data_IF_817414486477
#
_entry.id   IF_817414486477
#
_cell.length_a   1.000
_cell.length_b   1.000
_cell.length_c   1.000
_cell.angle_alpha   90.00
_cell.angle_beta   90.00
_cell.angle_gamma   90.00
#
_symmetry.space_group_name_H-M   'P 1'
#
loop_
_entity.id
_entity.type
_entity.pdbx_description
1 polymer ?
#
# COMPACT_ATOMS: atom_id res chain seq x y z
N UNK A 1 5.55 -18.63 -16.72
CA UNK A 1 3.98 -17.87 -17.17
C UNK A 1 4.93 -16.21 -17.50
N UNK A 2 5.26 -15.74 -18.54
CA UNK A 2 5.77 -14.25 -18.73
C UNK A 2 5.40 -13.41 -18.11
N UNK A 3 6.54 -12.37 -17.20
CA UNK A 3 5.23 -11.25 -16.65
C UNK A 3 4.90 -10.51 -18.14
N UNK A 4 3.70 -9.68 -17.70
CA UNK A 4 2.76 -8.73 -18.58
C UNK A 4 3.10 -7.45 -18.30
N UNK A 5 4.42 -7.24 -17.59
CA UNK A 5 4.54 -6.08 -17.08
C UNK A 5 5.00 -4.99 -18.35
N UNK A 6 4.37 -3.79 -17.99
CA UNK A 6 5.29 -2.20 -19.38
C UNK A 6 6.45 -1.85 -18.92
N UNK A 7 7.13 -1.53 -19.25
CA UNK A 7 8.95 -0.87 -18.71
C UNK A 7 8.15 0.42 -18.19
N UNK A 8 8.67 0.79 -17.34
CA UNK A 8 8.30 1.97 -16.72
C UNK A 8 7.06 1.87 -15.71
N UNK A 9 6.64 0.78 -15.71
CA UNK A 9 5.20 0.79 -14.51
C UNK A 9 5.81 0.65 -13.23
N UNK A 10 4.69 1.21 -12.15
CA UNK A 10 4.85 1.09 -11.33
C UNK A 10 4.81 0.06 -10.48
N UNK A 11 5.41 -0.51 -10.08
CA UNK A 11 5.60 -1.90 -8.86
C UNK A 11 5.99 -1.74 -7.44
N UNK A 12 5.58 -2.28 -6.36
CA UNK A 12 5.43 -2.40 -4.94
C UNK A 12 6.18 -3.58 -4.85
N UNK A 13 7.34 -3.12 -3.79
CA UNK A 13 7.93 -4.32 -3.19
C UNK A 13 7.70 -4.40 -1.48
N UNK A 14 7.56 -5.17 -0.91
CA UNK A 14 7.16 -5.59 0.18
C UNK A 14 8.99 -6.34 1.01
N UNK A 15 9.94 -5.56 1.56
CA UNK A 15 10.89 -5.67 2.20
C UNK A 15 11.10 -5.83 3.36
N UNK A 16 11.53 -6.95 4.11
CA UNK A 16 11.67 -7.44 5.43
C UNK A 16 10.20 -7.98 6.15
N UNK A 17 8.96 -8.14 5.19
CA UNK A 17 8.27 -8.40 5.79
C UNK A 17 7.37 -7.06 6.20
N UNK A 18 7.18 -6.12 6.19
CA UNK A 18 7.27 -4.79 6.82
C UNK A 18 7.30 -3.50 6.15
N UNK A 19 8.34 -3.19 5.03
CA UNK A 19 8.95 -2.37 3.89
C UNK A 19 8.05 -2.02 2.62
N UNK A 20 7.36 -1.32 2.37
CA UNK A 20 6.53 -1.35 1.09
C UNK A 20 7.24 -0.15 0.28
N UNK A 21 8.13 -0.21 -0.57
CA UNK A 21 9.17 0.46 -1.04
C UNK A 21 8.06 0.44 -2.56
N UNK A 22 8.13 1.96 -3.10
CA UNK A 22 8.03 1.67 -4.52
C UNK A 22 9.13 1.87 -5.31
N UNK A 23 8.79 1.05 -6.79
CA UNK A 23 10.13 1.29 -7.98
C UNK A 23 9.64 1.17 -9.31
N UNK A 24 10.09 0.77 -10.36
CA UNK A 24 9.88 0.88 -11.83
C UNK A 24 10.26 -0.27 -12.01
N UNK A 25 9.19 -1.09 -12.96
CA UNK A 25 9.74 -2.60 -13.63
C UNK A 25 10.42 -1.97 -14.98
N UNK A 26 12.00 -2.56 -14.51
CA UNK A 26 12.60 -1.88 -15.90
C UNK A 26 12.47 -3.00 -17.32
N UNK A 27 12.94 -4.10 -16.74
CA UNK A 27 12.25 -5.52 -18.38
C UNK A 27 12.33 -7.00 -17.50
N UNK A 28 11.52 -7.92 -18.40
CA UNK A 28 12.18 -8.59 -17.90
C UNK A 28 13.21 -9.38 -18.25
N UNK A 29 13.83 -10.53 -18.16
CA UNK A 29 15.31 -11.33 -18.38
C UNK A 29 14.79 -12.95 -18.45
N UNK A 30 15.98 -13.47 -19.24
CA UNK A 30 15.66 -14.99 -19.28
C UNK A 30 15.37 -15.46 -17.74
N UNK A 31 15.06 -17.16 -18.07
CA UNK A 31 15.07 -17.65 -16.69
C UNK A 31 14.24 -17.50 -15.68
N UNK A 32 12.73 -16.59 -16.19
CA UNK A 32 11.66 -15.66 -14.75
C UNK A 32 12.95 -15.28 -14.28
N UNK A 33 13.53 -14.33 -14.15
CA UNK A 33 14.42 -13.12 -14.20
C UNK A 33 13.80 -11.64 -14.33
N UNK A 34 13.73 -10.55 -13.55
CA UNK A 34 13.47 -9.42 -14.37
C UNK A 34 14.10 -8.62 -13.60
N UNK A 35 13.89 -6.90 -14.02
CA UNK A 35 14.87 -5.81 -13.25
C UNK A 35 13.90 -4.73 -13.12
N UNK A 36 14.39 -4.33 -12.10
CA UNK A 36 13.84 -2.69 -11.68
C UNK A 36 14.28 -2.24 -11.42
N UNK A 37 14.26 -0.41 -11.37
CA UNK A 37 14.49 0.48 -11.21
C UNK A 37 14.68 0.80 -9.66
N UNK A 38 16.36 0.89 -8.97
CA UNK A 38 16.66 1.20 -7.44
C UNK A 38 15.17 1.85 -7.17
N UNK A 39 15.35 1.79 -5.81
CA UNK A 39 14.05 1.81 -4.87
C UNK A 39 14.56 3.34 -3.81
N UNK A 40 13.41 3.98 -3.58
CA UNK A 40 13.89 4.92 -2.50
C UNK A 40 12.99 4.71 -1.03
N UNK A 41 13.42 4.03 0.25
CA UNK A 41 15.00 4.04 -0.05
C UNK A 41 15.75 3.49 -0.56
N UNK A 42 17.02 3.18 -1.52
CA UNK A 42 17.40 2.00 -1.44
C UNK A 42 17.61 1.21 -1.35
N UNK A 43 17.88 0.04 -2.27
CA UNK A 43 18.19 -1.31 -1.32
C UNK A 43 19.95 -1.30 -1.42
N UNK A 44 20.58 -2.05 -0.38
CA UNK A 44 21.75 -2.29 -0.03
C UNK A 44 21.96 -3.63 -0.27
N UNK A 45 23.46 -3.79 -0.25
CA UNK A 45 23.95 -5.38 -0.78
C UNK A 45 23.68 -6.33 0.62
N UNK A 46 23.22 -6.09 1.29
CA UNK A 46 22.59 -6.91 2.23
C UNK A 46 21.15 -7.87 2.16
N UNK A 47 20.53 -7.02 1.23
CA UNK A 47 19.33 -7.54 0.84
C UNK A 47 19.57 -8.45 -0.05
N UNK A 48 20.67 -8.51 -0.55
CA UNK A 48 20.96 -9.79 -1.48
C UNK A 48 20.75 -11.26 -1.16
N UNK A 49 19.67 -12.03 -1.84
CA UNK A 49 19.28 -13.74 -1.94
C UNK A 49 17.61 -12.99 -0.78
N UNK A 50 17.07 -11.76 -0.41
CA UNK A 50 16.44 -11.60 0.37
C UNK A 50 14.95 -12.17 -0.35
N UNK A 51 14.32 -12.60 -0.48
CA UNK A 51 12.59 -13.21 -0.44
C UNK A 51 12.34 -11.66 -0.25
N UNK A 52 11.08 -11.32 -1.36
CA UNK A 52 10.04 -9.81 -1.33
C UNK A 52 8.94 -10.54 -1.94
N UNK A 53 7.96 -9.24 -1.27
CA UNK A 53 6.58 -9.67 -2.31
C UNK A 53 6.31 -8.70 -3.59
N UNK A 54 6.66 -8.80 -4.55
CA UNK A 54 6.53 -7.58 -5.27
C UNK A 54 4.87 -7.43 -5.84
N UNK A 55 4.55 -6.40 -6.19
CA UNK A 55 3.29 -6.07 -6.78
C UNK A 55 2.52 -5.43 -7.66
N UNK A 56 2.15 -5.55 -8.89
CA UNK A 56 2.06 -4.90 -10.09
C UNK A 56 0.59 -4.51 -10.33
N UNK A 57 0.24 -3.65 -10.98
CA UNK A 57 -1.53 -3.04 -11.79
C UNK A 57 -1.32 -4.00 -13.14
N UNK A 58 -2.42 -4.52 -13.18
CA UNK A 58 -2.79 -5.13 -15.05
C UNK A 58 -3.42 -3.74 -15.26
N UNK A 59 -3.12 -3.19 -16.80
CA UNK A 59 -4.20 -2.17 -17.30
C UNK A 59 -4.74 -3.21 -18.26
N UNK A 60 -5.56 -4.22 -17.93
CA UNK A 60 -6.33 -5.35 -18.72
C UNK A 60 -8.34 -4.77 -19.16
N UNK A 61 -8.61 -4.64 -20.52
CA UNK A 61 -9.72 -4.59 -20.80
C UNK A 61 -11.05 -4.10 -19.71
N UNK A 62 -10.53 -5.41 -18.94
CA UNK A 62 -12.09 -6.30 -18.26
C UNK A 62 -11.62 -6.41 -16.78
N UNK A 63 -10.32 -5.91 -16.05
CA UNK A 63 -10.67 -6.01 -14.29
C UNK A 63 -8.99 -5.25 -14.14
N UNK A 64 -9.40 -4.51 -13.36
CA UNK A 64 -8.57 -3.52 -13.32
C UNK A 64 -7.79 -4.16 -11.86
N UNK A 65 -6.92 -5.29 -12.00
CA UNK A 65 -6.56 -6.09 -11.28
C UNK A 65 -5.30 -5.99 -10.05
N UNK A 66 -4.71 -5.89 -9.07
CA UNK A 66 -3.03 -6.15 -8.65
C UNK A 66 -3.31 -7.42 -8.40
N UNK A 67 -1.97 -7.82 -9.04
CA UNK A 67 -1.25 -8.88 -9.06
C UNK A 67 0.16 -9.38 -8.41
N UNK A 68 0.68 -10.25 -7.65
CA UNK A 68 1.71 -9.60 -6.45
C UNK A 68 2.34 -11.50 -6.94
N UNK A 69 3.98 -11.92 -6.72
CA UNK A 69 4.12 -12.89 -6.50
C UNK A 69 5.58 -12.39 -5.57
N UNK A 70 6.05 -13.45 -5.12
CA UNK A 70 7.38 -13.79 -4.52
C UNK A 70 8.51 -13.64 -5.47
N UNK A 71 9.69 -13.26 -5.09
CA UNK A 71 10.85 -12.53 -5.94
C UNK A 71 12.02 -13.04 -5.02
N UNK A 72 13.30 -13.27 -5.44
CA UNK A 72 14.35 -13.24 -4.73
C UNK A 72 15.14 -12.49 -5.26
N UNK A 73 16.34 -11.22 -4.47
CA UNK A 73 16.92 -10.25 -4.95
C UNK A 73 18.21 -11.29 -5.17
N UNK A 74 19.04 -10.93 -6.14
CA UNK A 74 20.01 -11.25 -6.86
C UNK A 74 20.95 -11.02 -7.04
N UNK A 75 20.75 -9.43 -7.76
CA UNK A 75 21.79 -8.78 -7.49
C UNK A 75 21.59 -7.17 -7.22
N UNK A 76 22.43 -5.86 -7.25
CA UNK A 76 21.84 -4.91 -7.47
C UNK A 76 23.41 -3.92 -8.06
N UNK A 77 22.86 -3.67 -9.13
CA UNK A 77 23.77 -3.32 -10.45
C UNK A 77 24.29 -1.82 -9.79
N UNK A 78 25.25 -1.71 -10.52
CA UNK A 78 26.38 -0.38 -10.56
C UNK A 78 25.38 0.68 -10.50
N UNK A 79 24.55 0.18 -12.87
CA UNK A 79 23.47 1.06 -12.99
C UNK A 79 22.54 1.48 -12.32
N UNK A 80 22.30 0.98 -10.89
CA UNK A 80 20.99 1.53 -9.96
C UNK A 80 19.78 0.90 -10.62
N UNK A 81 19.94 -0.60 -10.71
CA UNK A 81 18.93 -1.79 -11.24
C UNK A 81 18.97 -2.86 -9.89
N UNK A 82 17.75 -3.49 -9.34
CA UNK A 82 18.27 -4.64 -8.73
C UNK A 82 17.20 -5.23 -9.83
N UNK A 83 17.99 -6.88 -9.70
CA UNK A 83 17.42 -7.96 -10.14
C UNK A 83 16.92 -8.99 -9.72
N UNK A 84 15.93 -9.52 -9.94
CA UNK A 84 15.11 -10.27 -9.39
C UNK A 84 14.86 -11.86 -10.07
N UNK A 85 14.27 -12.93 -8.78
CA UNK A 85 14.41 -14.06 -9.73
C UNK A 85 12.90 -14.37 -8.83
N UNK A 86 12.00 -14.51 -9.96
CA UNK A 86 10.63 -14.42 -9.12
C UNK A 86 10.15 -15.72 -9.33
N UNK A 87 9.70 -16.85 -7.95
CA UNK A 87 9.69 -17.92 -7.26
C UNK A 87 8.42 -18.74 -7.49
N UNK A 88 7.32 -17.98 -7.78
CA UNK A 88 6.00 -18.37 -8.14
C UNK A 88 5.01 -17.78 -8.82
N UNK A 89 4.24 -18.09 -9.57
CA UNK A 89 3.05 -17.45 -10.59
C UNK A 89 2.14 -16.05 -9.75
N UNK A 90 2.36 -15.62 -10.67
CA UNK A 90 1.78 -14.13 -10.28
C UNK A 90 0.06 -14.59 -9.40
N UNK A 91 -0.73 -13.97 -8.41
CA UNK A 91 -1.76 -14.54 -8.22
C UNK A 91 -2.33 -13.17 -7.58
N UNK A 92 -3.73 -12.92 -7.60
CA UNK A 92 -3.94 -11.71 -6.73
C UNK A 92 -3.48 -11.06 -5.79
N UNK A 93 -2.96 -9.92 -5.62
CA UNK A 93 -2.07 -8.87 -4.46
C UNK A 93 -2.23 -7.51 -4.48
N UNK A 94 -3.11 -7.23 -3.41
CA UNK A 94 -2.92 -5.16 -3.38
C UNK A 94 -2.17 -5.07 -1.79
N UNK A 95 -0.68 -5.12 -2.70
CA UNK A 95 0.50 -4.57 -1.62
C UNK A 95 0.19 -3.17 -1.10
N UNK A 96 -0.34 -2.06 -1.97
CA UNK A 96 -0.37 -1.06 -1.72
C UNK A 96 -0.74 -0.57 -0.19
N UNK A 97 -1.68 -1.64 0.53
CA UNK A 97 -2.16 -1.74 1.61
C UNK A 97 -1.83 -2.71 2.46
N UNK A 98 -0.58 -3.15 2.04
CA UNK A 98 -0.34 -4.23 3.42
C UNK A 98 1.06 -4.23 4.58
N UNK A 99 0.82 -4.39 5.61
CA UNK A 99 -0.72 -5.11 5.99
C UNK A 99 -2.04 -4.32 6.10
N UNK A 100 -2.86 -4.50 5.85
CA UNK A 100 -4.56 -3.91 6.23
C UNK A 100 -4.83 -4.16 7.26
N UNK A 101 -4.69 -3.94 8.02
CA UNK A 101 -5.27 -4.70 10.02
C UNK A 101 -6.73 -3.80 9.32
N UNK A 102 -8.07 -5.09 9.44
CA UNK A 102 -9.13 -4.79 9.54
C UNK A 102 -9.74 -4.40 10.64
N UNK A 103 -10.80 -3.88 10.99
CA UNK A 103 -11.52 -3.23 12.32
C UNK A 103 -11.57 -5.28 13.21
N UNK A 104 -11.67 -6.18 12.53
CA UNK A 104 -11.86 -7.30 13.29
C UNK A 104 -10.91 -7.58 14.18
N UNK A 105 -9.78 -7.20 14.36
CA UNK A 105 -8.34 -7.75 14.30
C UNK A 105 -8.08 -6.42 15.65
N UNK A 106 -8.36 -5.33 15.39
CA UNK A 106 -7.85 -4.18 16.29
C UNK A 106 -8.62 -3.92 17.61
N UNK A 107 -8.13 -3.77 18.44
CA UNK A 107 -8.53 -3.02 19.81
C UNK A 107 -9.07 -1.64 19.05
N UNK A 108 -10.06 -0.60 19.77
CA UNK A 108 -10.75 0.39 19.91
C UNK A 108 -10.38 1.15 19.60
N UNK A 109 -9.82 1.32 17.78
CA UNK A 109 -9.62 2.41 17.12
C UNK A 109 -10.58 3.44 16.91
N UNK A 110 -10.70 4.74 17.77
CA UNK A 110 -11.03 5.77 17.35
C UNK A 110 -10.89 6.68 16.91
N UNK A 111 -11.13 7.12 15.35
CA UNK A 111 -10.45 7.71 14.35
C UNK A 111 -11.65 9.44 14.99
N UNK A 112 -11.31 10.75 14.74
CA UNK A 112 -11.61 11.81 14.16
C UNK A 112 -11.27 11.89 13.15
N UNK A 113 -12.73 12.18 12.32
CA UNK A 113 -12.16 13.15 11.17
C UNK A 113 -12.94 14.75 11.22
N UNK A 114 -11.71 16.03 11.38
CA UNK A 114 -12.30 17.08 11.67
C UNK A 114 -12.77 17.31 12.92
N UNK A 115 -12.48 16.65 13.91
CA UNK A 115 -12.75 16.41 15.49
C UNK A 115 -15.10 15.61 15.63
N UNK A 116 -15.01 14.85 14.31
CA UNK A 116 -16.24 14.20 14.31
C UNK A 116 -15.48 12.61 14.57
N UNK A 117 -16.22 11.92 15.69
CA UNK A 117 -16.21 10.65 15.72
C UNK A 117 -16.44 9.88 14.33
N UNK A 118 -15.96 8.91 13.69
CA UNK A 118 -15.94 8.29 12.68
C UNK A 118 -15.38 6.53 12.92
N UNK A 119 -16.13 5.02 12.36
CA UNK A 119 -15.81 4.05 12.40
C UNK A 119 -14.95 3.80 11.80
N UNK A 120 -13.56 2.97 12.08
CA UNK A 120 -12.48 2.75 11.08
C UNK A 120 -12.76 1.28 10.69
N UNK A 121 -13.18 1.39 9.46
CA UNK A 121 -13.16 -0.05 8.56
C UNK A 121 -11.68 -0.88 8.88
N UNK A 122 -10.98 -0.16 8.12
CA UNK A 122 -9.42 -0.71 7.60
C UNK A 122 -8.53 0.79 7.51
N UNK A 123 -7.12 0.58 8.03
CA UNK A 123 -5.97 1.04 8.19
C UNK A 123 -4.31 0.50 7.62
N UNK A 124 -3.98 1.01 6.75
CA UNK A 124 -2.53 0.63 6.42
C UNK A 124 -1.26 2.27 6.66
N UNK A 125 -0.32 1.57 6.41
CA UNK A 125 0.69 2.92 6.41
C UNK A 125 0.22 4.06 5.57
N UNK A 126 -0.08 3.76 4.01
CA UNK A 126 -0.66 4.59 3.41
C UNK A 126 -1.90 5.38 3.05
N UNK A 127 -2.83 5.11 3.84
CA UNK A 127 -4.21 5.09 4.43
C UNK A 127 -5.20 4.35 5.10
N UNK A 128 -6.63 4.72 5.22
CA UNK A 128 -7.49 4.39 6.01
C UNK A 128 -8.57 4.29 5.17
N UNK A 129 -9.65 3.80 5.64
CA UNK A 129 -10.92 3.55 4.91
C UNK A 129 -12.12 3.46 6.28
N UNK A 130 -12.67 4.81 6.29
CA UNK A 130 -13.12 4.95 7.43
C UNK A 130 -15.22 5.14 7.05
N UNK A 131 -15.85 5.09 8.29
CA UNK A 131 -17.11 4.87 7.80
C UNK A 131 -17.54 6.31 9.01
N UNK A 132 -17.90 7.62 8.34
CA UNK A 132 -18.61 8.46 9.25
C UNK A 132 -20.21 8.49 9.44
N UNK A 133 -19.84 8.89 11.03
CA UNK A 133 -21.48 9.04 11.80
C UNK A 133 -22.07 9.74 11.53
N UNK A 134 -21.54 11.05 11.55
CA UNK A 134 -22.52 12.23 10.98
C UNK A 134 -22.29 12.39 9.44
N UNK A 135 -23.44 12.41 8.52
CA UNK A 135 -23.27 12.66 7.07
C UNK A 135 -22.85 14.24 6.67
N UNK A 136 -21.62 14.49 7.38
CA UNK A 136 -20.40 15.70 6.98
C UNK A 136 -20.35 15.27 5.63
N UNK A 137 -21.57 16.08 5.11
CA UNK A 137 -21.30 16.16 3.25
C UNK A 137 -20.05 17.06 2.75
N UNK A 138 -19.48 18.24 3.79
CA UNK A 138 -18.85 19.18 3.42
C UNK A 138 -17.52 18.52 3.16
N UNK A 139 -17.09 17.35 3.77
CA UNK A 139 -15.42 16.85 2.86
C UNK A 139 -15.91 16.26 1.37
N UNK A 140 -15.40 17.29 0.14
CA UNK A 140 -15.25 16.84 -1.17
C UNK A 140 -13.84 15.99 -1.46
N UNK A 141 -14.26 15.09 -2.13
CA UNK A 141 -13.04 14.50 -2.62
C UNK A 141 -11.90 15.31 -2.99
N UNK A 142 -10.85 14.94 -2.95
CA UNK A 142 -9.21 15.81 -2.64
C UNK A 142 -9.57 17.20 -1.73
N UNK A 143 -10.21 17.04 -0.57
CA UNK A 143 -10.17 17.93 0.71
C UNK A 143 -8.93 17.09 1.61
N UNK A 144 -8.23 18.39 1.70
CA UNK A 144 -7.59 17.67 3.21
C UNK A 144 -8.10 17.24 4.60
N UNK A 145 -8.18 16.42 5.42
CA UNK A 145 -8.24 15.91 6.63
C UNK A 145 -7.45 16.06 7.48
N UNK A 146 -7.36 15.83 8.77
CA UNK A 146 -6.56 15.45 9.75
C UNK A 146 -7.51 14.33 10.51
N UNK A 147 -6.93 13.38 11.05
CA UNK A 147 -7.50 12.27 11.63
C UNK A 147 -6.60 12.34 12.70
N UNK A 148 -7.11 11.61 13.91
CA UNK A 148 -6.36 11.07 15.35
C UNK A 148 -6.93 9.61 15.09
N UNK A 149 -5.39 8.91 14.99
CA UNK A 149 -6.31 7.32 15.55
C UNK A 149 -5.51 6.82 16.57
N UNK A 150 -6.13 6.69 17.94
CA UNK A 150 -6.28 6.31 19.09
C UNK A 150 -5.85 4.87 19.26
N UNK A 151 -5.08 4.02 19.35
CA UNK A 151 -4.51 2.70 19.86
C UNK A 151 -4.28 2.25 20.93
N UNK A 152 -3.95 1.36 21.47
CA UNK A 152 -3.91 0.77 23.06
C UNK A 152 -2.35 1.25 23.67
N UNK A 153 -1.44 1.63 22.56
CA UNK A 153 -0.49 1.90 22.73
C UNK A 153 0.10 3.06 22.60
N UNK A 154 -1.31 4.13 22.27
CA UNK A 154 -0.95 5.45 22.34
C UNK A 154 -1.76 6.40 21.02
N UNK A 155 -2.16 7.35 20.51
CA UNK A 155 -2.51 7.99 19.70
C UNK A 155 -1.25 8.39 18.83
N UNK A 156 -1.98 8.70 17.60
CA UNK A 156 -1.62 9.39 16.25
C UNK A 156 -2.48 9.91 15.45
N UNK A 157 -2.20 11.45 15.41
CA UNK A 157 -2.29 12.96 14.58
C UNK A 157 -1.81 12.45 12.68
N UNK A 158 -2.54 12.36 11.86
CA UNK A 158 -1.94 12.46 10.51
C UNK A 158 -2.92 13.06 9.50
N UNK A 159 -2.44 13.58 8.50
CA UNK A 159 -3.01 14.49 7.97
C UNK A 159 -3.06 13.76 6.39
N UNK A 160 -4.08 14.20 5.59
CA UNK A 160 -4.65 13.29 4.64
C UNK A 160 -4.79 13.69 3.29
N UNK A 161 -5.61 13.37 2.68
CA UNK A 161 -6.62 13.47 1.20
C UNK A 161 -7.34 12.68 1.08
N UNK A 162 -8.58 13.19 0.91
CA UNK A 162 -9.84 12.29 0.62
C UNK A 162 -9.79 11.55 -0.77
N UNK A 163 -9.28 10.46 -0.86
CA UNK A 163 -9.30 9.80 -2.49
C UNK A 163 -10.90 10.11 -3.24
N UNK A 164 -11.81 9.01 -2.03
CA UNK A 164 -13.22 8.55 -2.78
C UNK A 164 -14.42 8.65 -1.53
N UNK A 165 -15.29 8.85 -1.79
CA UNK A 165 -16.66 8.70 -1.41
C UNK A 165 -17.51 8.14 -1.46
N UNK A 166 -18.46 7.24 -0.90
CA UNK A 166 -19.23 6.56 -1.54
C UNK A 166 -20.64 6.04 -0.66
N UNK A 167 -21.70 5.66 -0.46
CA UNK A 167 -22.43 5.06 0.29
C UNK A 167 -22.56 3.57 -0.02
N UNK A 168 -23.03 3.03 1.28
CA UNK A 168 -23.21 1.07 1.35
C UNK A 168 -25.13 0.94 1.11
N UNK A 169 -24.96 -0.03 0.99
CA UNK A 169 -26.84 -0.27 0.95
C UNK A 169 -27.56 0.27 2.23
N UNK A 170 -26.45 0.30 3.18
CA UNK A 170 -27.52 1.08 4.40
C UNK A 170 -27.17 2.49 4.60
N UNK A 171 -27.09 3.47 3.72
CA UNK A 171 -26.85 4.69 3.47
C UNK A 171 -25.68 5.21 4.12
N UNK A 172 -24.80 4.53 5.08
CA UNK A 172 -23.80 5.03 5.17
C UNK A 172 -22.88 5.42 4.66
N UNK A 173 -21.96 6.67 4.86
CA UNK A 173 -20.75 7.35 4.51
C UNK A 173 -19.82 6.76 4.83
N UNK A 174 -19.03 6.12 3.67
CA UNK A 174 -17.36 5.55 3.54
C UNK A 174 -17.00 6.74 2.65
N UNK A 175 -16.05 6.78 3.14
CA UNK A 175 -14.67 7.43 3.11
C UNK A 175 -13.10 6.78 2.67
N UNK A 176 -12.28 6.70 1.90
CA UNK A 176 -11.04 6.44 1.53
C UNK A 176 -10.32 7.15 1.65
N UNK A 177 -9.45 7.58 2.16
CA UNK A 177 -8.00 8.76 2.60
C UNK A 177 -6.48 7.92 2.15
N UNK A 178 -5.89 8.95 1.49
CA UNK A 178 -4.51 8.90 1.45
C UNK A 178 -3.65 9.73 2.72
N UNK A 179 -2.91 9.30 3.32
CA UNK A 179 -2.17 9.68 4.30
C UNK A 179 -1.36 10.49 3.49
N UNK A 180 -0.18 11.80 4.24
CA UNK A 180 0.87 12.45 3.39
C UNK A 180 1.81 11.46 3.95
N UNK A 181 2.87 11.27 3.03
CA UNK A 181 4.32 10.80 3.25
C UNK A 181 4.76 10.97 4.65
N UNK A 182 4.79 12.31 5.02
CA UNK A 182 5.38 11.96 6.56
C UNK A 182 3.99 11.62 7.90
N UNK A 183 4.20 10.34 7.87
CA UNK A 183 3.16 10.25 9.30
C UNK A 183 3.88 8.74 9.71
N UNK A 184 3.41 8.44 10.96
CA UNK A 184 4.10 7.77 12.30
C UNK A 184 3.54 5.98 12.45
N UNK A 185 2.03 6.06 11.64
CA UNK A 185 1.10 5.09 12.03
C UNK A 185 1.65 3.76 12.31
N UNK A 186 2.43 3.64 11.22
CA UNK A 186 3.09 2.35 10.81
C UNK A 186 4.28 1.42 12.13
N UNK A 187 4.22 2.60 13.03
CA UNK A 187 4.81 2.15 14.49
C UNK A 187 3.28 1.45 15.44
N UNK A 188 2.08 1.76 14.81
CA UNK A 188 1.14 1.00 16.19
C UNK A 188 0.67 -0.30 14.93
N UNK A 189 0.99 -0.56 13.68
CA UNK A 189 0.65 -1.65 12.94
C UNK A 189 1.95 -2.52 12.79
N UNK A 190 2.83 -2.71 13.20
CA UNK A 190 4.23 -3.44 13.58
C UNK A 190 4.81 -3.61 14.25
#
# INVERSE_FOLDING_TARGET
MRLTIEPKKEIYVLVNGKNIIKSRFHQTLPNDFFSIEQTKPHLEENHVNEIVLVSYSTNGENKKGRFGFEARIKAITSDRLVILHKLNDPAACELRSWPRIRHNLLPNIHASCQKKESQVVDVSCNGAHMILYESDTSSKIGAAVKLNFVFDDGEVNIEGQILRKWKDSFHRTHIAISFSEDNDISRFIY
#
